data_IF_939748519572
#
_entry.id   IF_939748519572
#
_cell.length_a   1.000
_cell.length_b   1.000
_cell.length_c   1.000
_cell.angle_alpha   90.00
_cell.angle_beta   90.00
_cell.angle_gamma   90.00
#
_symmetry.space_group_name_H-M   'P 1'
#
loop_
_entity.id
_entity.type
_entity.pdbx_description
1 polymer ?
#
# COMPACT_ATOMS: atom_id res chain seq x y z
N UNK A 1 -25.66 18.19 4.88
CA UNK A 1 -24.31 17.72 4.28
C UNK A 1 -23.82 17.31 5.30
N UNK A 2 -23.32 15.09 5.06
CA UNK A 2 -22.85 14.72 6.14
C UNK A 2 -21.36 15.51 6.54
N UNK A 3 -21.23 15.93 8.17
CA UNK A 3 -19.58 16.61 8.13
C UNK A 3 -18.57 15.49 7.71
N UNK A 4 -19.07 14.28 8.05
CA UNK A 4 -17.67 13.27 7.49
C UNK A 4 -17.51 13.11 5.70
N UNK A 5 -18.56 13.48 5.39
CA UNK A 5 -17.93 13.45 3.72
C UNK A 5 -17.74 14.88 3.22
N UNK A 6 -18.09 16.31 4.11
CA UNK A 6 -17.03 17.40 4.15
C UNK A 6 -16.01 16.85 4.35
N UNK A 7 -15.47 16.30 5.38
CA UNK A 7 -14.05 16.33 5.80
C UNK A 7 -13.34 15.15 4.71
N UNK A 8 -14.07 13.94 4.41
CA UNK A 8 -13.39 13.08 3.20
C UNK A 8 -12.97 14.39 1.90
N UNK A 9 -13.85 15.13 1.45
CA UNK A 9 -13.64 15.89 0.08
C UNK A 9 -12.51 16.77 0.39
N UNK A 10 -12.15 17.36 1.60
CA UNK A 10 -11.48 18.02 1.99
C UNK A 10 -10.09 17.37 1.87
N UNK A 11 -9.90 16.05 2.53
CA UNK A 11 -8.64 15.58 2.61
C UNK A 11 -8.14 15.00 1.15
N UNK A 12 -9.15 14.81 0.42
CA UNK A 12 -8.76 14.64 -1.40
C UNK A 12 -8.22 15.93 -1.41
N UNK A 13 -8.43 17.05 -1.63
CA UNK A 13 -8.14 18.24 -2.55
C UNK A 13 -7.38 18.76 -1.52
N UNK A 14 -6.48 18.38 -0.25
CA UNK A 14 -5.25 18.52 0.01
C UNK A 14 -4.28 17.54 -0.03
N UNK A 15 -4.47 16.71 -0.66
CA UNK A 15 -3.69 15.75 -1.21
C UNK A 15 -3.67 15.82 -2.94
N UNK A 16 -4.38 16.39 -3.62
CA UNK A 16 -4.31 16.62 -4.99
C UNK A 16 -2.67 16.85 -5.13
N UNK A 17 -2.25 17.67 -4.78
CA UNK A 17 -0.42 18.33 -4.96
C UNK A 17 -0.01 16.95 -4.58
N UNK A 18 0.49 16.25 -4.18
CA UNK A 18 0.76 14.74 -3.75
C UNK A 18 0.70 13.77 -5.52
N UNK A 19 -0.57 13.80 -5.19
CA UNK A 19 -1.32 12.70 -6.53
C UNK A 19 -0.67 13.43 -7.35
N UNK A 20 -0.31 14.72 -7.89
CA UNK A 20 0.03 15.20 -8.95
C UNK A 20 1.52 15.14 -9.18
N UNK A 21 2.78 15.52 -8.04
CA UNK A 21 3.57 14.94 -8.24
C UNK A 21 3.70 13.88 -8.23
N UNK A 22 3.42 12.73 -7.66
CA UNK A 22 3.09 11.38 -7.87
C UNK A 22 3.15 10.77 -9.39
N UNK A 23 2.14 11.34 -10.20
CA UNK A 23 2.01 10.87 -11.25
C UNK A 23 3.03 11.78 -12.47
N UNK A 24 3.26 12.59 -12.44
CA UNK A 24 4.40 13.79 -13.12
C UNK A 24 5.73 12.90 -13.02
N UNK A 25 6.13 12.43 -11.53
CA UNK A 25 7.05 11.40 -11.63
C UNK A 25 6.94 9.91 -12.43
N UNK A 26 6.08 9.57 -12.39
CA UNK A 26 5.48 8.38 -12.79
C UNK A 26 5.91 9.01 -14.50
N UNK A 27 5.04 9.63 -15.14
CA UNK A 27 4.46 9.76 -16.41
C UNK A 27 6.32 10.15 -16.88
N UNK A 28 6.96 11.02 -16.28
CA UNK A 28 8.31 11.95 -16.49
C UNK A 28 9.48 10.86 -16.58
N UNK A 29 9.29 9.99 -15.73
CA UNK A 29 9.94 8.39 -15.52
C UNK A 29 10.12 8.09 -16.96
N UNK A 30 8.69 7.56 -17.02
CA UNK A 30 8.51 6.62 -18.06
C UNK A 30 9.11 7.24 -19.57
N UNK A 31 8.89 8.47 -19.90
CA UNK A 31 9.21 9.10 -20.94
C UNK A 31 10.59 9.01 -21.28
N UNK A 32 11.21 9.44 -19.94
CA UNK A 32 13.09 9.41 -19.85
C UNK A 32 13.55 8.30 -20.09
N UNK A 33 12.68 7.34 -19.30
CA UNK A 33 13.81 5.94 -19.82
C UNK A 33 13.13 5.58 -21.36
N UNK A 34 11.96 5.75 -21.82
CA UNK A 34 11.78 5.59 -22.94
C UNK A 34 12.58 5.56 -24.04
N UNK A 35 12.79 7.35 -23.87
CA UNK A 35 13.70 7.86 -24.47
C UNK A 35 15.05 7.44 -24.29
N UNK A 36 15.92 6.93 -23.58
CA UNK A 36 16.97 6.39 -22.94
C UNK A 36 17.02 5.04 -23.75
N UNK A 37 15.97 4.28 -23.67
CA UNK A 37 15.68 2.81 -24.71
C UNK A 37 15.76 2.82 -25.64
N UNK A 38 15.10 3.73 -26.06
CA UNK A 38 15.09 4.25 -28.12
C UNK A 38 16.40 4.34 -28.46
N UNK A 39 17.21 5.51 -27.76
CA UNK A 39 18.11 5.79 -28.43
C UNK A 39 19.98 4.87 -27.98
N UNK A 40 19.22 3.85 -27.17
CA UNK A 40 20.15 2.75 -26.21
C UNK A 40 19.83 1.68 -27.57
N UNK A 41 18.66 1.24 -28.20
CA UNK A 41 18.07 0.05 -28.89
C UNK A 41 17.61 -1.12 -27.93
N UNK A 42 16.99 -0.39 -26.55
CA UNK A 42 17.02 -1.51 -25.81
C UNK A 42 16.10 -1.62 -25.01
N UNK A 43 14.60 -1.74 -26.10
CA UNK A 43 13.53 -1.78 -25.53
C UNK A 43 12.93 -2.64 -24.30
N UNK A 44 13.54 -3.87 -24.14
CA UNK A 44 13.59 -4.08 -23.08
C UNK A 44 13.44 -3.96 -21.74
N UNK A 45 14.62 -2.63 -21.57
CA UNK A 45 15.08 -1.48 -20.25
C UNK A 45 13.52 -0.95 -19.97
N UNK A 46 12.23 -0.71 -20.93
CA UNK A 46 11.47 -0.15 -20.16
C UNK A 46 10.67 -0.87 -19.84
N UNK A 47 10.57 -2.24 -19.73
CA UNK A 47 9.61 -2.93 -19.15
C UNK A 47 9.56 -3.26 -17.80
N UNK A 48 11.57 -3.49 -17.55
CA UNK A 48 12.10 -4.07 -16.52
C UNK A 48 12.09 -2.98 -15.68
N UNK A 49 11.81 -1.53 -16.29
CA UNK A 49 11.65 -0.21 -14.93
C UNK A 49 10.04 0.18 -14.75
N UNK A 50 9.18 -0.64 -15.83
CA UNK A 50 7.88 -0.59 -15.17
C UNK A 50 7.90 -1.15 -13.86
N UNK A 51 7.86 -2.83 -14.15
CA UNK A 51 8.16 -3.47 -13.30
C UNK A 51 9.16 -3.14 -11.46
N UNK A 52 10.06 -2.45 -11.80
CA UNK A 52 10.35 -1.50 -10.50
C UNK A 52 9.89 -0.32 -9.76
N UNK A 53 8.58 0.26 -11.28
CA UNK A 53 7.82 1.36 -10.99
C UNK A 53 6.84 0.64 -10.00
N UNK A 54 6.39 -0.73 -10.71
CA UNK A 54 5.29 -1.35 -9.94
C UNK A 54 5.37 -1.83 -8.37
N UNK A 55 7.03 -2.85 -8.62
CA UNK A 55 7.31 -2.66 -6.94
C UNK A 55 7.78 -1.12 -6.31
N UNK A 56 7.90 -0.23 -6.31
CA UNK A 56 7.50 0.84 -5.60
C UNK A 56 6.28 1.30 -5.13
N UNK A 57 5.02 0.57 -5.81
CA UNK A 57 4.05 1.14 -5.00
C UNK A 57 3.92 0.78 -3.46
N UNK A 58 4.43 -0.60 -3.05
CA UNK A 58 4.48 -1.53 -2.14
C UNK A 58 4.85 0.02 -1.07
N UNK A 59 5.33 0.66 -0.88
CA UNK A 59 5.92 1.80 -0.11
C UNK A 59 5.04 3.12 -0.10
N UNK A 60 4.38 3.25 -1.27
CA UNK A 60 3.75 4.27 -1.84
C UNK A 60 2.96 5.07 -0.53
N UNK A 61 1.91 3.65 0.33
CA UNK A 61 1.25 4.71 0.63
C UNK A 61 1.93 4.76 2.43
N UNK A 62 3.07 4.84 2.41
CA UNK A 62 3.81 4.84 3.25
C UNK A 62 4.62 6.56 2.96
N UNK A 63 5.28 6.66 1.89
CA UNK A 63 5.61 8.16 1.39
C UNK A 63 4.31 8.64 1.37
N UNK A 64 3.38 8.46 1.15
CA UNK A 64 2.12 9.27 1.49
C UNK A 64 1.71 9.84 2.59
N UNK A 65 1.75 8.82 3.65
CA UNK A 65 1.49 8.82 5.09
C UNK A 65 2.89 10.31 5.92
N UNK A 66 4.11 9.63 5.18
CA UNK A 66 5.45 10.32 5.95
C UNK A 66 5.09 12.03 5.09
N UNK A 67 4.64 12.34 4.01
CA UNK A 67 4.65 13.71 2.82
C UNK A 67 3.75 14.45 3.65
N UNK A 68 2.76 13.92 3.92
CA UNK A 68 1.54 14.36 5.10
C UNK A 68 2.45 14.73 6.41
N UNK A 69 3.05 13.83 6.68
CA UNK A 69 3.58 14.72 7.76
C UNK A 69 4.30 15.58 8.18
N UNK A 70 5.26 15.58 7.04
CA UNK A 70 5.97 16.82 6.48
C UNK A 70 5.41 18.21 6.32
N UNK A 71 4.58 17.87 5.54
CA UNK A 71 3.66 19.00 5.33
C UNK A 71 2.71 19.84 6.28
N UNK A 72 2.35 18.86 7.15
CA UNK A 72 1.28 19.33 8.08
C UNK A 72 1.97 19.87 9.45
N UNK A 73 3.54 19.85 9.70
CA UNK A 73 4.35 20.33 10.55
C UNK A 73 3.86 18.96 12.06
N UNK A 74 4.06 17.98 11.77
CA UNK A 74 3.74 16.88 12.42
C UNK A 74 2.35 17.31 13.69
N UNK A 75 1.49 18.11 12.61
CA UNK A 75 -0.07 18.65 14.02
C UNK A 75 -1.02 18.14 13.38
N UNK A 76 -1.15 17.44 12.29
CA UNK A 76 -2.50 17.11 11.53
C UNK A 76 -2.91 15.73 11.73
N UNK A 77 -1.86 14.84 11.86
CA UNK A 77 -2.22 13.63 12.17
C UNK A 77 -3.08 13.41 13.46
N UNK A 78 -3.18 14.26 14.31
CA UNK A 78 -3.39 13.73 15.57
C UNK A 78 -4.42 15.18 16.02
N UNK A 79 -4.02 16.31 15.57
CA UNK A 79 -5.22 17.33 16.08
C UNK A 79 -6.15 17.23 16.03
N UNK A 80 -6.97 17.31 17.03
CA UNK A 80 -8.50 17.36 17.45
C UNK A 80 -9.21 18.35 17.34
N UNK A 81 -8.74 19.01 16.32
CA UNK A 81 -10.04 20.39 15.50
C UNK A 81 -11.15 19.51 14.59
N UNK A 82 -11.82 18.47 14.83
CA UNK A 82 -12.90 18.14 14.20
C UNK A 82 -13.64 17.35 15.48
N UNK A 83 -14.81 17.70 15.41
CA UNK A 83 -15.85 17.13 16.00
C UNK A 83 -16.44 15.69 15.71
N UNK A 84 -15.38 14.93 15.08
CA UNK A 84 -15.34 13.52 14.66
C UNK A 84 -14.69 12.78 15.66
N UNK A 85 -15.27 11.31 15.47
CA UNK A 85 -14.50 10.29 15.91
C UNK A 85 -12.96 10.01 15.47
N UNK A 86 -12.19 9.60 16.04
CA UNK A 86 -10.64 9.59 15.72
C UNK A 86 -11.14 8.69 14.33
N UNK A 87 -11.56 7.62 14.17
CA UNK A 87 -11.87 6.63 13.82
C UNK A 87 -12.47 6.68 12.40
N UNK A 88 -13.31 7.82 12.22
CA UNK A 88 -13.95 8.48 10.85
C UNK A 88 -13.11 9.27 10.24
N UNK A 89 -12.02 9.76 11.28
CA UNK A 89 -10.91 10.69 10.89
C UNK A 89 -9.60 9.67 10.22
N UNK A 90 -9.51 8.89 11.02
CA UNK A 90 -8.57 7.69 10.32
C UNK A 90 -9.16 7.16 8.67
N UNK A 91 -10.03 6.74 8.74
CA UNK A 91 -10.59 6.12 7.68
C UNK A 91 -10.98 7.50 6.13
N UNK A 92 -11.20 8.73 6.28
CA UNK A 92 -10.82 9.41 6.26
C UNK A 92 -9.68 9.36 4.74
N UNK A 93 -8.54 9.62 5.64
CA UNK A 93 -7.20 10.10 5.56
C UNK A 93 -6.69 9.18 4.49
N UNK A 94 -7.03 7.61 5.15
CA UNK A 94 -7.06 6.61 4.77
C UNK A 94 -7.52 5.98 3.36
N UNK A 95 -8.58 6.53 3.10
CA UNK A 95 -9.33 6.37 2.02
C UNK A 95 -9.10 7.30 0.99
N UNK A 96 -8.49 8.28 1.30
CA UNK A 96 -7.77 9.35 0.51
C UNK A 96 -6.32 8.78 -0.08
N UNK A 97 -5.92 8.13 0.74
CA UNK A 97 -4.20 7.90 0.36
C UNK A 97 -4.86 6.44 -0.39
N UNK A 98 -5.71 5.66 -0.36
CA UNK A 98 -5.66 4.27 -1.15
C UNK A 98 -6.39 5.03 -2.67
N UNK A 99 -7.15 5.76 -2.89
CA UNK A 99 -7.83 6.26 -3.76
C UNK A 99 -6.45 6.79 -4.44
N UNK A 100 -5.54 7.90 -3.83
CA UNK A 100 -4.41 8.58 -4.86
C UNK A 100 -3.73 7.10 -5.56
N UNK A 101 -3.03 6.03 -4.44
CA UNK A 101 -2.48 4.76 -4.61
C UNK A 101 -3.08 3.92 -5.39
N UNK A 102 -4.41 3.77 -5.90
CA UNK A 102 -5.14 3.34 -6.87
C UNK A 102 -5.29 3.80 -7.99
N UNK A 103 -5.25 5.11 -8.07
CA UNK A 103 -5.06 5.94 -9.51
C UNK A 103 -4.06 5.68 -10.27
N UNK A 104 -2.67 6.06 -9.30
CA UNK A 104 -1.63 5.68 -9.08
C UNK A 104 -1.05 4.30 -10.14
N UNK A 105 -1.08 3.52 -9.23
CA UNK A 105 -1.10 2.34 -9.67
C UNK A 105 -1.52 1.44 -11.06
N UNK A 106 -2.84 2.15 -11.26
CA UNK A 106 -3.88 1.95 -12.71
C UNK A 106 -3.04 2.52 -13.42
N UNK A 107 -2.55 3.60 -13.52
CA UNK A 107 -1.61 4.41 -14.40
C UNK A 107 -0.54 3.63 -15.04
N UNK A 108 0.32 2.88 -13.67
CA UNK A 108 1.38 2.47 -13.78
C UNK A 108 1.32 0.92 -14.87
N UNK A 109 0.06 0.08 -13.99
CA UNK A 109 -0.07 -1.05 -14.98
C UNK A 109 -0.46 -0.77 -15.93
N UNK A 110 -0.87 0.30 -16.52
CA UNK A 110 -1.21 0.87 -18.43
C UNK A 110 0.04 1.19 -18.80
N UNK A 111 1.05 1.66 -18.14
CA UNK A 111 2.20 1.64 -19.11
C UNK A 111 3.27 0.71 -19.13
N UNK A 112 2.75 -0.50 -17.83
CA UNK A 112 3.49 -1.52 -18.01
C UNK A 112 2.78 -2.53 -19.66
N UNK A 113 1.23 -2.52 -20.04
CA UNK A 113 0.75 -2.95 -20.97
C UNK A 113 1.48 -1.83 -22.37
N UNK A 114 1.42 -0.78 -22.43
CA UNK A 114 2.22 0.19 -23.19
C UNK A 114 3.37 -0.35 -23.17
N UNK A 115 4.55 -0.71 -22.68
CA UNK A 115 5.60 -1.02 -22.91
C UNK A 115 5.86 -3.06 -23.30
N UNK A 116 4.91 -3.43 -22.88
CA UNK A 116 4.67 -4.89 -23.53
C UNK A 116 4.26 -4.86 -25.20
N UNK A 117 3.51 -3.89 -25.42
CA UNK A 117 3.38 -3.99 -26.81
C UNK A 117 4.16 -3.38 -27.43
N UNK A 118 5.35 -2.15 -26.66
CA UNK A 118 6.49 -1.66 -28.31
C UNK A 118 7.41 -2.86 -28.08
N UNK A 119 7.62 -3.50 -26.68
CA UNK A 119 8.88 -4.76 -26.37
C UNK A 119 8.55 -6.06 -27.41
N UNK A 120 7.50 -6.32 -27.31
CA UNK A 120 7.07 -7.77 -28.01
C UNK A 120 6.77 -7.75 -29.39
N UNK A 121 6.50 -6.93 -30.08
CA UNK A 121 6.52 -6.17 -31.66
C UNK A 121 5.66 -7.27 -32.21
N UNK A 122 4.95 -8.63 -31.75
CA UNK A 122 4.30 -9.43 -32.81
C UNK A 122 3.53 -10.75 -31.86
N UNK A 123 3.01 -10.55 -30.33
CA UNK A 123 2.50 -11.09 -30.22
C UNK A 123 2.24 -11.35 -28.77
N UNK A 124 1.53 -10.03 -28.33
CA UNK A 124 1.30 -10.09 -26.50
C UNK A 124 -0.16 -10.79 -26.24
N UNK A 125 0.02 -12.17 -25.69
CA UNK A 125 -1.46 -12.39 -25.37
C UNK A 125 -2.05 -11.79 -24.34
N UNK A 126 -3.04 -10.52 -24.40
CA UNK A 126 -3.91 -9.69 -23.49
C UNK A 126 -4.64 -11.36 -22.44
N UNK A 127 -4.89 -11.92 -22.69
CA UNK A 127 -5.92 -12.96 -22.08
C UNK A 127 -4.86 -13.38 -20.63
N UNK A 128 -3.44 -13.48 -21.12
CA UNK A 128 -2.77 -13.96 -19.52
C UNK A 128 -1.96 -12.50 -19.21
N UNK A 129 -2.53 -11.45 -19.91
CA UNK A 129 -1.93 -10.13 -18.88
C UNK A 129 -2.87 -9.49 -18.32
N UNK A 130 -4.34 -9.71 -18.69
CA UNK A 130 -5.09 -8.58 -17.35
C UNK A 130 -5.51 -9.63 -16.24
N UNK A 131 -5.03 -10.88 -16.38
CA UNK A 131 -5.15 -11.61 -14.89
C UNK A 131 -4.39 -11.16 -13.79
N UNK A 132 -3.21 -11.66 -14.85
CA UNK A 132 -2.04 -11.11 -13.71
C UNK A 132 -2.23 -9.72 -13.53
N UNK A 133 -2.18 -8.31 -14.48
CA UNK A 133 -2.41 -7.11 -14.00
C UNK A 133 -3.46 -7.19 -12.72
N UNK A 134 -4.62 -7.75 -13.10
CA UNK A 134 -5.65 -7.59 -12.18
C UNK A 134 -4.71 -7.99 -10.62
N UNK A 135 -4.35 -9.27 -10.29
CA UNK A 135 -3.75 -9.84 -9.55
C UNK A 135 -2.91 -9.19 -8.27
N UNK A 136 -1.88 -8.54 -9.81
CA UNK A 136 -1.08 -7.74 -9.16
C UNK A 136 -1.63 -6.38 -8.57
N UNK A 137 -2.25 -5.89 -9.36
CA UNK A 137 -2.99 -4.56 -8.83
C UNK A 137 -3.71 -4.72 -7.42
N UNK A 138 -4.64 -5.72 -6.96
CA UNK A 138 -4.89 -6.45 -5.51
C UNK A 138 -4.00 -6.77 -4.97
N UNK A 139 -2.95 -7.34 -4.92
CA UNK A 139 -2.21 -7.85 -4.34
C UNK A 139 -1.38 -6.62 -3.61
N UNK A 140 -0.58 -5.38 -4.33
CA UNK A 140 -0.34 -4.53 -3.96
C UNK A 140 -0.71 -3.74 -3.24
N UNK A 141 -2.80 -3.83 -3.51
CA UNK A 141 -3.54 -2.64 -2.89
C UNK A 141 -3.34 -3.32 -1.26
N UNK A 142 -3.28 -4.79 -1.30
CA UNK A 142 -3.29 -5.00 -0.09
C UNK A 142 -2.21 -5.22 0.63
N UNK A 143 -0.39 -5.48 0.32
CA UNK A 143 -0.08 -5.86 1.29
C UNK A 143 0.85 -4.24 1.21
N UNK A 144 0.23 -3.13 0.82
CA UNK A 144 0.35 -1.47 1.05
C UNK A 144 -0.59 -1.30 2.23
N UNK A 145 -1.95 -1.22 1.80
CA UNK A 145 -2.60 -1.83 2.80
C UNK A 145 -2.33 -1.86 4.38
N UNK A 146 -1.97 -3.45 4.44
CA UNK A 146 -1.23 -3.57 5.60
C UNK A 146 0.08 -3.32 5.95
N UNK A 147 0.77 -2.64 5.47
CA UNK A 147 1.63 -2.09 6.31
C UNK A 147 1.79 -0.71 6.48
N UNK A 148 0.69 0.17 5.76
CA UNK A 148 0.61 1.27 6.21
C UNK A 148 -0.67 1.54 7.25
N UNK A 149 -1.21 0.45 7.70
CA UNK A 149 -2.01 0.13 8.69
C UNK A 149 -0.91 0.16 10.17
N UNK A 150 0.04 -1.31 9.97
CA UNK A 150 0.78 -0.98 11.15
C UNK A 150 1.87 0.20 11.51
N UNK A 151 2.11 1.17 10.65
CA UNK A 151 2.99 1.93 10.98
C UNK A 151 1.85 2.96 10.91
N UNK A 152 0.35 3.42 11.51
CA UNK A 152 -0.56 4.04 11.74
C UNK A 152 -0.65 3.72 12.90
N UNK A 153 -1.20 2.52 13.25
CA UNK A 153 -1.16 1.85 14.82
C UNK A 153 0.20 2.01 15.48
N UNK A 154 1.41 1.85 15.21
CA UNK A 154 2.22 2.04 15.65
C UNK A 154 2.91 3.63 15.95
N UNK A 155 2.70 4.38 15.11
CA UNK A 155 2.74 5.91 15.61
C UNK A 155 1.53 6.61 16.48
N UNK A 156 0.07 5.81 16.34
CA UNK A 156 -0.76 6.34 17.48
C UNK A 156 -0.32 6.31 18.62
N UNK A 157 0.13 4.67 19.01
CA UNK A 157 0.62 4.00 20.19
C UNK A 157 2.19 4.82 20.70
N UNK A 158 2.90 5.70 19.58
CA UNK A 158 3.88 6.48 20.23
C UNK A 158 3.33 7.63 20.77
N UNK A 159 2.15 7.96 19.89
CA UNK A 159 1.55 9.52 20.85
C UNK A 159 1.28 8.88 22.18
N UNK A 160 0.81 8.71 22.25
CA UNK A 160 0.06 7.84 23.43
C UNK A 160 0.82 7.93 24.69
N UNK A 161 1.84 6.93 24.44
CA UNK A 161 2.78 6.38 25.75
C UNK A 161 3.86 7.73 25.66
N UNK A 162 4.56 8.01 24.79
CA UNK A 162 5.11 9.62 24.86
C UNK A 162 4.24 10.56 25.73
N UNK A 163 3.11 10.50 26.10
CA UNK A 163 3.03 11.30 27.52
C UNK A 163 3.41 11.31 28.72
N UNK A 164 3.48 9.99 28.68
CA UNK A 164 3.90 9.35 29.80
C UNK A 164 5.55 9.44 30.29
N UNK A 165 6.06 8.52 29.05
CA UNK A 165 7.49 9.12 29.16
C UNK A 165 8.10 8.89 27.69
N UNK A 166 8.90 9.51 27.28
CA UNK A 166 9.29 9.36 25.79
C UNK A 166 11.00 8.38 25.82
N UNK A 167 11.31 8.02 26.52
CA UNK A 167 12.14 6.41 26.93
C UNK A 167 11.77 5.71 26.57
N UNK A 168 10.99 5.30 27.60
CA UNK A 168 9.91 4.22 27.60
C UNK A 168 8.52 4.19 25.90
N UNK A 169 7.91 5.30 25.51
CA UNK A 169 7.56 5.19 24.16
C UNK A 169 8.33 4.61 23.38
N UNK A 170 9.58 5.11 22.81
CA UNK A 170 10.73 4.15 21.69
C UNK A 170 10.61 2.31 22.43
N UNK A 171 10.73 2.35 23.43
CA UNK A 171 10.92 0.25 23.69
C UNK A 171 9.67 0.24 23.60
N UNK A 172 8.53 0.52 24.40
CA UNK A 172 7.32 0.24 24.50
C UNK A 172 6.90 -0.52 22.57
N UNK A 173 7.41 0.59 21.70
CA UNK A 173 6.87 0.40 19.96
C UNK A 173 7.64 -1.15 19.76
N UNK A 174 8.97 -1.11 20.34
CA UNK A 174 10.08 -2.09 19.57
C UNK A 174 9.66 -3.53 20.44
N UNK A 175 9.09 -3.20 21.47
CA UNK A 175 8.36 -4.41 22.55
C UNK A 175 6.88 -4.96 21.78
N UNK A 176 6.33 -4.14 21.38
CA UNK A 176 5.03 -4.50 21.03
C UNK A 176 4.73 -4.87 19.67
N UNK A 177 5.86 -4.73 18.68
CA UNK A 177 5.77 -4.97 17.21
C UNK A 177 6.88 -6.26 17.37
N UNK A 178 7.95 -6.32 18.22
CA UNK A 178 8.12 -7.73 17.80
C UNK A 178 7.56 -8.95 18.75
N UNK A 179 6.51 -8.66 19.89
CA UNK A 179 6.15 -9.67 20.49
C UNK A 179 4.74 -9.80 19.51
N UNK A 180 3.74 -8.90 18.60
CA UNK A 180 3.02 -9.06 17.98
C UNK A 180 3.49 -9.58 16.72
N UNK A 181 4.51 -9.15 15.91
CA UNK A 181 5.36 -10.56 15.55
C UNK A 181 5.78 -12.18 15.32
N UNK A 182 5.87 -12.15 17.26
CA UNK A 182 6.29 -13.31 17.07
C UNK A 182 4.77 -14.28 17.20
N UNK A 183 4.21 -13.34 18.15
CA UNK A 183 2.45 -13.92 18.20
C UNK A 183 1.68 -14.11 16.34
N UNK A 184 1.89 -13.39 15.40
CA UNK A 184 1.97 -13.42 14.44
C UNK A 184 2.39 -14.78 13.47
N UNK A 185 3.58 -15.29 13.58
CA UNK A 185 3.91 -16.24 13.35
C UNK A 185 3.34 -17.27 13.82
N UNK A 186 3.32 -17.94 15.28
CA UNK A 186 2.67 -18.81 16.14
C UNK A 186 1.40 -19.16 15.62
N UNK A 187 0.70 -17.90 15.69
CA UNK A 187 -0.67 -17.91 15.15
C UNK A 187 -1.24 -18.43 13.26
N UNK A 188 -0.10 -18.26 12.42
CA UNK A 188 -0.23 -18.79 11.25
C UNK A 188 0.21 -19.86 10.77
N UNK A 189 1.36 -20.27 12.09
CA UNK A 189 1.67 -21.89 12.01
C UNK A 189 0.75 -22.91 12.75
N UNK A 190 -0.91 -22.49 13.25
CA UNK A 190 -2.09 -23.19 14.07
C UNK A 190 -2.63 -23.70 13.06
N UNK A 191 -3.06 -24.71 13.38
CA UNK A 191 -3.92 -25.33 12.45
C UNK A 191 -5.57 -24.88 12.25
N UNK A 192 -6.03 -24.36 13.17
CA UNK A 192 -6.89 -23.12 13.25
C UNK A 192 -6.58 -21.92 12.37
N UNK A 193 -5.49 -21.47 12.25
CA UNK A 193 -5.07 -20.38 10.59
C UNK A 193 -5.45 -21.27 9.51
N UNK A 194 -4.86 -22.04 9.42
CA UNK A 194 -4.96 -23.34 8.25
C UNK A 194 -6.24 -23.65 7.72
N UNK A 195 -6.87 -24.01 8.65
CA UNK A 195 -8.81 -23.83 8.43
C UNK A 195 -9.41 -22.83 7.94
N UNK A 196 -9.32 -21.90 8.72
CA UNK A 196 -9.87 -20.47 8.44
C UNK A 196 -9.32 -19.77 7.16
N UNK A 197 -7.90 -19.79 6.74
CA UNK A 197 -7.64 -19.02 5.66
C UNK A 197 -6.48 -19.39 5.02
N UNK A 198 -5.93 -20.86 4.55
CA UNK A 198 -5.65 -21.69 3.59
C UNK A 198 -6.85 -22.12 2.43
N UNK A 199 -7.60 -21.34 2.34
CA UNK A 199 -8.56 -21.27 0.93
C UNK A 199 -8.41 -20.71 0.39
N UNK A 200 -8.89 -21.17 -1.45
CA UNK A 200 -9.23 -20.15 -2.34
C UNK A 200 -7.51 -19.93 -2.64
N UNK A 201 -6.94 -20.54 -3.32
CA UNK A 201 -5.43 -21.34 -3.81
C UNK A 201 -5.62 -20.32 -5.45
N UNK A 202 -4.81 -19.34 -5.17
CA UNK A 202 -4.62 -18.63 -6.80
C UNK A 202 -3.02 -18.79 -7.43
N UNK A 203 -3.31 -20.18 -8.23
CA UNK A 203 -1.80 -20.54 -8.72
C UNK A 203 -1.54 -19.27 -9.71
N UNK A 204 -0.51 -18.69 -9.54
CA UNK A 204 -0.19 -17.88 -10.45
C UNK A 204 0.90 -18.43 -11.64
N UNK A 205 0.84 -18.92 -12.25
CA UNK A 205 1.53 -18.73 -13.69
C UNK A 205 2.27 -17.82 -14.15
N UNK A 206 3.38 -17.44 -13.00
CA UNK A 206 3.76 -16.17 -13.49
C UNK A 206 5.12 -16.51 -14.58
N UNK A 207 4.99 -16.33 -16.13
CA UNK A 207 6.08 -15.92 -16.86
C UNK A 207 6.86 -15.30 -16.35
N UNK A 208 7.55 -15.74 -15.38
CA UNK A 208 9.30 -14.93 -15.22
C UNK A 208 10.32 -16.18 -16.14
N UNK A 209 10.45 -15.20 -17.15
CA UNK A 209 11.57 -15.58 -17.92
C UNK A 209 12.69 -15.35 -17.01
N UNK A 210 13.30 -16.30 -16.63
CA UNK A 210 14.42 -16.70 -16.03
C UNK A 210 15.08 -18.03 -16.55
N UNK A 211 15.79 -17.47 -17.46
CA UNK A 211 16.69 -18.79 -18.40
C UNK A 211 16.10 -19.77 -18.80
N UNK A 212 14.63 -19.64 -19.43
CA UNK A 212 14.06 -20.54 -20.22
C UNK A 212 13.18 -21.70 -19.22
N UNK A 213 12.86 -21.45 -17.86
CA UNK A 213 12.36 -22.46 -16.70
C UNK A 213 11.08 -21.21 -16.13
N UNK A 214 10.23 -21.88 -16.35
CA UNK A 214 8.75 -21.40 -16.02
C UNK A 214 8.77 -22.40 -14.52
N UNK A 215 9.19 -20.99 -13.53
CA UNK A 215 9.36 -21.61 -12.05
C UNK A 215 7.99 -20.92 -11.91
N UNK A 216 7.20 -22.05 -11.01
CA UNK A 216 5.96 -21.86 -10.08
C UNK A 216 5.98 -21.31 -9.06
N UNK A 217 5.43 -19.97 -9.11
CA UNK A 217 5.47 -18.95 -8.04
C UNK A 217 4.48 -20.17 -6.98
N UNK A 218 4.61 -20.04 -5.77
CA UNK A 218 3.79 -20.31 -4.12
C UNK A 218 2.60 -20.03 -4.75
N UNK A 219 1.59 -20.83 -4.95
CA UNK A 219 0.37 -20.61 -4.77
C UNK A 219 -0.11 -19.40 -3.39
N UNK A 220 -0.74 -18.26 -3.96
CA UNK A 220 -1.24 -17.53 -2.55
C UNK A 220 -2.66 -17.99 -2.12
N UNK A 221 -3.11 -17.62 -1.21
CA UNK A 221 -4.38 -18.15 -0.89
C UNK A 221 -5.26 -17.16 -0.77
N UNK A 222 -6.30 -16.82 -1.27
CA UNK A 222 -7.13 -15.76 -1.14
C UNK A 222 -7.76 -15.29 0.14
N UNK A 223 -8.09 -16.59 0.88
CA UNK A 223 -8.07 -16.36 3.00
C UNK A 223 -7.05 -15.80 3.55
N UNK A 224 -5.77 -15.31 2.65
CA UNK A 224 -4.79 -14.96 3.16
C UNK A 224 -4.98 -13.35 2.96
N UNK A 225 -5.61 -12.76 1.87
CA UNK A 225 -5.31 -11.15 2.02
C UNK A 225 -7.09 -11.23 2.65
N UNK A 226 -8.09 -11.57 2.92
CA UNK A 226 -9.06 -11.80 4.02
C UNK A 226 -8.90 -11.60 5.77
N UNK A 227 -7.54 -12.36 5.78
CA UNK A 227 -7.02 -11.72 7.14
C UNK A 227 -6.28 -10.60 7.24
N UNK A 228 -5.46 -10.22 6.22
CA UNK A 228 -4.78 -8.90 6.62
C UNK A 228 -5.35 -7.66 6.33
N UNK A 229 -6.59 -7.84 5.58
CA UNK A 229 -7.58 -6.59 5.75
C UNK A 229 -8.18 -6.61 6.95
N UNK A 230 -8.66 -8.09 7.54
CA UNK A 230 -9.22 -7.92 8.74
C UNK A 230 -8.59 -7.35 10.09
N UNK A 231 -6.92 -7.96 10.34
CA UNK A 231 -6.25 -7.21 10.98
C UNK A 231 -5.92 -5.66 10.79
N UNK A 232 -6.07 -5.13 9.24
CA UNK A 232 -5.79 -3.65 8.92
C UNK A 232 -7.10 -2.87 9.21
N UNK A 233 -8.31 -3.06 9.67
CA UNK A 233 -9.74 -2.99 10.27
C UNK A 233 -9.50 -2.88 11.47
N UNK A 234 -9.10 -4.00 12.09
CA UNK A 234 -8.99 -3.70 13.37
C UNK A 234 -7.35 -2.77 13.87
N UNK A 235 -6.32 -2.79 13.42
CA UNK A 235 -4.99 -1.69 13.46
C UNK A 235 -6.00 -0.27 12.93
N UNK A 236 -6.74 -0.10 12.26
CA UNK A 236 -7.46 1.25 11.92
C UNK A 236 -8.53 1.78 12.75
N UNK A 237 -9.25 0.90 13.55
CA UNK A 237 -10.11 0.98 14.60
C UNK A 237 -9.29 1.39 15.64
N UNK A 238 -8.56 0.52 16.50
CA UNK A 238 -7.81 0.78 17.55
C UNK A 238 -7.19 1.76 17.28
N UNK A 239 -6.57 2.19 16.30
CA UNK A 239 -5.43 3.87 15.90
C UNK A 239 -6.88 5.12 16.38
N UNK A 240 -7.98 4.82 15.80
CA UNK A 240 -9.15 5.36 16.09
C UNK A 240 -9.57 6.20 17.98
N UNK A 241 -9.76 4.72 18.30
CA UNK A 241 -10.02 4.65 19.52
C UNK A 241 -8.91 5.09 20.34
N UNK A 242 -7.82 4.32 20.51
CA UNK A 242 -6.52 5.71 21.01
C UNK A 242 -6.28 7.19 21.20
N UNK A 243 -6.58 7.39 19.54
CA UNK A 243 -6.58 9.02 19.09
C UNK A 243 -7.61 9.74 20.37
N UNK A 244 -8.92 9.03 20.24
CA UNK A 244 -10.12 9.61 21.37
C UNK A 244 -9.44 9.41 22.41
N UNK A 245 -8.85 8.35 23.24
CA UNK A 245 -8.45 8.45 24.18
C UNK A 245 -7.28 9.82 24.70
N UNK A 246 -6.43 10.18 23.72
CA UNK A 246 -5.77 11.17 24.00
C UNK A 246 -6.41 12.75 23.77
N UNK A 247 -7.58 12.69 23.44
CA UNK A 247 -8.26 13.92 23.37
C UNK A 247 -8.73 13.86 24.95
N UNK A 248 -9.04 13.04 25.50
CA UNK A 248 -10.22 13.18 26.97
C UNK A 248 -8.61 13.30 27.81
#
# INVERSE_FOLDING_TARGET
>A
MNAWVQFVKKEMKEMKEFRYISLGLIFGNYIAVSFFAYLNHVPAFISTWVNTLLMAHMVYLIVYYCFRLFLNHHKVVVRGDFSLPGWKVLAAKYGAGVLSFTISLACTLFLGLLSSLIVSQTSMNLASYFPSAIYLYFHLLFISTFIISWIMFGRTLFEVVKKRSPFYARLSIVGVLLALTWLFKHWQESGLYSFLFNWGTVELSAVMPKGGTLEVLPAAYIGNYVYHILISIVLLFLSGWLMDKKRA
#
